data_IF_931549877318
#
_entry.id   IF_931549877318
#
_cell.length_a   1.000
_cell.length_b   1.000
_cell.length_c   1.000
_cell.angle_alpha   90.00
_cell.angle_beta   90.00
_cell.angle_gamma   90.00
#
_symmetry.space_group_name_H-M   'P 1'
#
loop_
_entity.id
_entity.type
_entity.pdbx_description
1 polymer ?
#
# COMPACT_ATOMS: atom_id res chain seq x y z
N UNK A 1 4.33 5.83 -1.48
CA UNK A 1 4.06 4.21 -2.26
C UNK A 1 3.32 3.94 -1.88
N UNK A 2 2.96 3.15 -2.46
CA UNK A 2 2.41 2.10 -2.86
C UNK A 2 3.00 0.70 -3.60
N UNK A 3 2.85 -0.18 -2.69
CA UNK A 3 3.77 -1.42 -3.20
C UNK A 3 2.46 -2.24 -4.19
N UNK A 4 3.25 -3.28 -5.06
CA UNK A 4 2.56 -3.52 -6.01
C UNK A 4 2.33 -5.17 -5.02
N UNK A 5 0.50 -5.28 -4.76
CA UNK A 5 0.01 -5.70 -3.89
C UNK A 5 0.47 -7.48 -3.90
N UNK A 6 0.49 -8.58 -2.73
CA UNK A 6 0.85 -9.35 -3.23
C UNK A 6 -0.52 -10.05 -3.26
N UNK A 7 0.05 -10.77 -4.38
CA UNK A 7 -1.35 -12.01 -4.90
C UNK A 7 -1.88 -13.22 -4.16
N UNK A 8 -1.19 -13.23 -3.49
CA UNK A 8 -1.92 -14.19 -2.16
C UNK A 8 -1.64 -15.44 -2.72
N UNK A 9 -1.02 -15.93 -3.35
CA UNK A 9 -0.71 -17.06 -3.85
C UNK A 9 -0.13 -18.25 -2.85
N UNK A 10 -0.52 -19.36 -3.00
CA UNK A 10 0.49 -20.46 -2.12
C UNK A 10 1.58 -21.09 -3.02
N UNK A 11 2.42 -21.85 -2.37
CA UNK A 11 3.26 -22.43 -2.50
C UNK A 11 2.81 -23.61 -3.94
N UNK A 12 2.04 -24.31 -3.62
CA UNK A 12 1.47 -25.06 -4.45
C UNK A 12 0.03 -24.44 -5.62
N UNK A 13 0.96 -24.19 -6.88
CA UNK A 13 -0.09 -23.41 -8.31
C UNK A 13 -1.59 -24.63 -8.35
N UNK A 14 -1.19 -25.89 -8.21
CA UNK A 14 -2.23 -26.71 -8.55
C UNK A 14 -3.66 -26.49 -7.81
N UNK A 15 -3.20 -26.64 -5.94
CA UNK A 15 -3.90 -26.17 -5.03
C UNK A 15 -4.89 -24.91 -5.12
N UNK A 16 -4.13 -23.73 -6.03
CA UNK A 16 -5.11 -22.81 -6.12
C UNK A 16 -5.46 -22.56 -7.55
N UNK A 17 -5.25 -23.65 -8.22
CA UNK A 17 -6.15 -23.54 -10.00
C UNK A 17 -7.59 -24.49 -9.39
N UNK A 18 -7.17 -25.52 -8.51
CA UNK A 18 -8.03 -26.30 -7.95
C UNK A 18 -9.32 -25.55 -7.53
N UNK A 19 -8.90 -23.81 -6.74
CA UNK A 19 -9.97 -22.99 -6.20
C UNK A 19 -10.04 -21.93 -7.33
N UNK A 20 -9.69 -22.08 -8.68
CA UNK A 20 -10.44 -21.03 -9.50
C UNK A 20 -9.08 -19.62 -9.04
N UNK A 21 -8.15 -19.85 -8.86
CA UNK A 21 -7.00 -19.09 -9.28
C UNK A 21 -5.87 -18.91 -9.57
N UNK A 22 -6.23 -18.58 -10.81
CA UNK A 22 -4.93 -18.45 -11.48
C UNK A 22 -3.89 -17.40 -11.65
N UNK A 23 -2.78 -18.04 -11.40
CA UNK A 23 -1.53 -17.12 -10.98
C UNK A 23 -1.41 -15.84 -11.86
N UNK A 24 -1.20 -16.01 -12.76
CA UNK A 24 -0.61 -14.90 -13.76
C UNK A 24 -2.06 -13.79 -13.90
N UNK A 25 -3.69 -14.28 -13.54
CA UNK A 25 -4.08 -13.53 -13.47
C UNK A 25 -4.38 -12.79 -11.90
N UNK A 26 -3.98 -13.52 -11.17
CA UNK A 26 -3.70 -13.15 -9.46
C UNK A 26 -2.86 -11.53 -9.66
N UNK A 27 -1.56 -12.13 -10.18
CA UNK A 27 -0.25 -11.32 -10.73
C UNK A 27 -0.53 -9.96 -10.96
N UNK A 28 -1.40 -9.59 -12.36
CA UNK A 28 -1.95 -9.00 -13.28
C UNK A 28 -2.92 -8.05 -12.00
N UNK A 29 -4.06 -8.85 -11.67
CA UNK A 29 -4.49 -8.26 -10.42
C UNK A 29 -4.34 -7.29 -9.44
N UNK A 30 -3.44 -7.81 -8.63
CA UNK A 30 -2.13 -7.11 -7.61
C UNK A 30 -1.27 -6.07 -8.04
N UNK A 31 -1.14 -6.09 -9.06
CA UNK A 31 -0.74 -4.37 -10.00
C UNK A 31 -1.66 -3.71 -10.23
N UNK A 32 -2.49 -4.13 -11.38
CA UNK A 32 -4.26 -3.37 -11.39
C UNK A 32 -4.84 -2.65 -9.97
N UNK A 33 -4.99 -3.45 -8.98
CA UNK A 33 -5.58 -3.12 -7.72
C UNK A 33 -4.72 -1.51 -6.93
N UNK A 34 -3.32 -1.62 -6.97
CA UNK A 34 -2.11 -0.93 -6.98
C UNK A 34 -2.45 0.42 -7.40
N UNK A 35 -2.66 0.76 -8.61
CA UNK A 35 -3.14 1.54 -9.48
C UNK A 35 -4.08 1.96 -9.18
N UNK A 36 -5.24 1.49 -8.92
CA UNK A 36 -6.47 2.13 -8.36
C UNK A 36 -6.38 2.65 -7.22
N UNK A 37 -5.92 1.79 -6.54
CA UNK A 37 -5.32 2.82 -4.95
C UNK A 37 -4.69 4.09 -5.25
N UNK A 38 -3.66 3.97 -6.41
CA UNK A 38 -2.72 5.10 -6.28
C UNK A 38 -3.91 6.53 -6.89
N UNK A 39 -4.56 5.87 -7.98
CA UNK A 39 -5.51 7.40 -8.43
C UNK A 39 -6.62 7.61 -7.81
N UNK A 40 -7.02 6.94 -6.75
CA UNK A 40 -7.92 7.23 -5.38
C UNK A 40 -7.54 8.10 -4.71
N UNK A 41 -6.04 7.73 -4.62
CA UNK A 41 -5.26 9.10 -3.34
C UNK A 41 -4.58 9.64 -3.80
N UNK A 42 -4.33 10.15 -5.34
CA UNK A 42 -4.05 11.14 -6.43
C UNK A 42 -5.76 11.97 -6.51
N UNK A 43 -6.38 11.53 -6.45
CA UNK A 43 -7.79 12.26 -6.83
C UNK A 43 -8.22 12.70 -5.63
N UNK A 44 -7.84 12.57 -4.17
CA UNK A 44 -7.98 13.07 -3.47
C UNK A 44 -7.41 14.71 -3.15
N UNK A 45 -6.63 14.65 -3.95
CA UNK A 45 -5.55 15.93 -3.91
C UNK A 45 -4.83 15.90 -2.11
N UNK A 46 -4.80 15.37 -1.24
CA UNK A 46 -4.28 15.23 -0.23
C UNK A 46 -3.35 14.79 -0.16
N UNK A 47 -2.84 14.20 -0.65
CA UNK A 47 -1.44 13.72 -0.89
C UNK A 47 -0.36 14.04 -1.78
N UNK A 48 0.84 14.37 -1.68
CA UNK A 48 2.07 14.74 -3.00
C UNK A 48 2.14 13.58 -3.60
N UNK A 49 3.55 13.46 -4.48
CA UNK A 49 3.61 12.32 -5.33
C UNK A 49 3.20 10.77 -5.10
N UNK A 50 2.28 10.61 -5.37
CA UNK A 50 1.61 9.04 -5.47
C UNK A 50 2.33 7.91 -6.19
N UNK A 51 3.29 7.27 -5.99
CA UNK A 51 3.65 5.76 -7.05
C UNK A 51 3.34 4.99 -6.85
N UNK A 52 3.53 3.82 -8.05
CA UNK A 52 3.30 2.52 -7.19
C UNK A 52 4.90 1.94 -7.44
N UNK A 53 4.98 0.93 -6.41
CA UNK A 53 6.69 0.78 -6.83
C UNK A 53 6.81 -0.95 -6.20
N UNK A 54 7.80 -1.63 -6.37
CA UNK A 54 7.91 -3.16 -6.56
C UNK A 54 8.01 -3.35 -5.17
N UNK A 55 7.28 -4.20 -4.58
CA UNK A 55 7.62 -4.82 -2.99
C UNK A 55 8.93 -4.63 -2.25
N UNK A 56 9.19 -4.26 -1.34
CA UNK A 56 10.13 -4.40 -0.98
C UNK A 56 11.24 -3.14 -1.04
N UNK A 57 11.05 -2.29 -2.13
CA UNK A 57 11.89 -1.32 -2.87
C UNK A 57 11.38 -0.11 -2.77
N UNK A 58 12.68 0.74 -2.62
CA UNK A 58 11.90 2.57 -2.56
C UNK A 58 12.04 2.85 -1.10
N UNK A 59 12.32 4.08 -1.18
CA UNK A 59 12.22 5.23 -0.22
C UNK A 59 10.78 6.02 -0.08
N UNK A 60 9.89 6.00 0.93
CA UNK A 60 9.03 7.05 0.58
C UNK A 60 8.27 7.06 2.41
N UNK A 61 7.82 8.61 2.75
CA UNK A 61 6.90 8.75 3.94
C UNK A 61 5.96 7.68 4.31
N UNK A 62 5.03 7.40 3.56
CA UNK A 62 4.22 6.37 3.79
C UNK A 62 4.28 5.36 2.32
N UNK A 63 4.10 4.05 3.06
CA UNK A 63 4.30 2.78 2.55
C UNK A 63 3.25 2.26 2.73
N UNK A 64 2.26 1.49 1.59
CA UNK A 64 0.86 0.70 1.99
C UNK A 64 1.28 -0.24 1.07
N UNK A 65 1.26 -1.52 1.75
CA UNK A 65 1.50 -2.95 0.96
C UNK A 65 -0.43 -3.47 1.18
N UNK A 66 -0.37 -4.40 0.54
CA UNK A 66 -1.68 -5.19 0.69
C UNK A 66 -1.32 -6.22 0.32
N UNK A 67 -2.09 -7.30 0.62
CA UNK A 67 -2.43 -8.72 0.27
C UNK A 67 -3.49 -9.20 -0.05
N UNK A 68 -3.97 -9.27 -1.50
CA UNK A 68 -5.28 -10.63 -1.80
C UNK A 68 -5.72 -11.28 -0.81
N UNK A 69 -6.63 -11.47 -0.53
CA UNK A 69 -6.94 -12.31 0.62
C UNK A 69 -7.95 -13.50 -0.15
N UNK A 70 -8.86 -12.32 -1.01
CA UNK A 70 -9.99 -13.13 -2.03
C UNK A 70 -10.13 -12.28 -3.11
N UNK A 71 -10.20 -12.43 -4.74
CA UNK A 71 -11.14 -11.63 -5.54
C UNK A 71 -11.60 -12.90 -6.95
N UNK A 72 -13.10 -12.60 -6.23
CA UNK A 72 -14.01 -12.92 -7.11
C UNK A 72 -14.67 -12.15 -8.31
N UNK A 73 -15.45 -12.42 -9.20
CA UNK A 73 -16.52 -11.38 -9.98
C UNK A 73 -17.16 -10.51 -8.66
N UNK A 74 -17.36 -11.39 -7.62
CA UNK A 74 -18.53 -10.64 -6.39
C UNK A 74 -17.86 -10.00 -5.88
N UNK A 75 -16.67 -10.61 -4.99
CA UNK A 75 -16.27 -10.40 -3.89
C UNK A 75 -14.56 -9.55 -3.48
N UNK A 76 -13.98 -9.05 -3.27
CA UNK A 76 -12.79 -8.31 -3.04
C UNK A 76 -12.39 -8.53 -1.74
N UNK A 77 -11.63 -8.94 -0.93
CA UNK A 77 -10.78 -9.27 0.27
C UNK A 77 -9.31 -8.47 0.48
N UNK A 78 -9.00 -7.66 0.74
CA UNK A 78 -7.28 -7.32 0.91
C UNK A 78 -7.38 -7.01 2.49
N UNK A 79 -6.18 -7.72 2.87
CA UNK A 79 -5.24 -7.19 4.12
C UNK A 79 -3.78 -6.18 3.61
N UNK A 80 -4.55 -4.69 4.37
CA UNK A 80 -3.72 -3.77 3.66
C UNK A 80 -2.75 -3.66 4.93
N UNK A 81 -2.09 -3.20 5.50
CA UNK A 81 -1.05 -2.20 6.43
C UNK A 81 -0.55 -0.98 5.55
N UNK A 82 -0.46 -0.43 6.38
CA UNK A 82 0.20 1.17 6.15
C UNK A 82 0.78 1.45 7.28
N UNK A 83 2.12 2.02 6.91
CA UNK A 83 3.69 2.37 7.82
C UNK A 83 4.43 3.29 7.38
N UNK A 84 5.12 4.20 8.13
CA UNK A 84 5.61 5.46 8.21
C UNK A 84 6.87 5.28 7.71
N UNK A 85 8.08 5.85 7.11
CA UNK A 85 9.17 5.63 7.16
C UNK A 85 9.81 5.76 8.43
N UNK A 86 9.40 5.93 9.79
CA UNK A 86 10.17 5.73 11.19
C UNK A 86 9.56 4.39 11.65
N UNK A 87 9.16 3.55 10.71
CA UNK A 87 8.27 2.07 11.42
C UNK A 87 7.04 2.31 11.83
N UNK A 88 6.29 3.68 11.80
CA UNK A 88 5.33 3.53 13.06
C UNK A 88 4.22 3.00 12.25
N UNK A 89 3.30 1.43 12.36
CA UNK A 89 2.00 1.35 12.08
C UNK A 89 0.88 2.69 12.06
N UNK A 90 0.48 2.89 10.43
CA UNK A 90 -0.72 3.80 10.62
C UNK A 90 -2.02 2.79 10.94
N UNK A 91 -1.92 1.74 10.06
CA UNK A 91 -2.82 0.71 10.22
C UNK A 91 -3.12 -0.42 9.72
N UNK A 92 -3.15 -1.58 10.22
CA UNK A 92 -3.31 -2.87 9.77
C UNK A 92 -5.24 -3.10 9.99
N UNK A 93 -5.35 -3.55 8.77
CA UNK A 93 -7.02 -4.37 8.78
C UNK A 93 -7.14 -5.11 7.58
N UNK A 94 -8.18 -5.57 7.69
CA UNK A 94 -8.67 -6.16 6.29
C UNK A 94 -9.88 -5.48 6.16
N UNK A 95 -10.01 -5.11 4.24
CA UNK A 95 -11.11 -4.45 3.47
C UNK A 95 -11.70 -5.49 2.83
N UNK A 96 -13.24 -5.22 2.97
CA UNK A 96 -14.15 -6.39 1.98
C UNK A 96 -14.79 -5.69 1.51
N UNK A 97 -15.49 -5.92 0.02
CA UNK A 97 -16.38 -5.00 -1.11
C UNK A 97 -16.99 -6.42 -1.51
N UNK A 98 -18.19 -5.94 -1.61
CA UNK A 98 -18.91 -7.02 -2.69
C UNK A 98 -19.73 -6.06 -3.29
N UNK A 99 -19.83 -6.59 -4.80
CA UNK A 99 -20.29 -5.93 -6.08
C UNK A 99 -21.57 -6.60 -5.99
N UNK A 100 -22.63 -6.01 -5.18
CA UNK A 100 -23.89 -6.40 -5.43
C UNK A 100 -24.48 -5.73 -6.48
N UNK A 101 -25.03 -6.34 -8.05
CA UNK A 101 -25.83 -6.73 -8.44
C UNK A 101 -25.36 -5.63 -10.04
N UNK A 102 -24.76 -5.15 -10.10
CA UNK A 102 -24.26 -4.21 -11.12
C UNK A 102 -23.52 -4.84 -12.20
N UNK A 103 -22.50 -5.29 -11.45
CA UNK A 103 -21.60 -6.16 -12.69
C UNK A 103 -22.13 -6.92 -13.98
N UNK A 104 -23.70 -6.95 -13.88
CA UNK A 104 -24.59 -7.29 -14.92
C UNK A 104 -25.57 -6.47 -15.72
N UNK A 105 -25.55 -5.59 -15.06
CA UNK A 105 -26.48 -4.33 -15.94
C UNK A 105 -25.55 -3.88 -16.63
N UNK A 106 -25.84 -3.66 -18.22
CA UNK A 106 -25.12 -3.56 -19.43
C UNK A 106 -24.99 -1.80 -19.50
N UNK A 107 -25.66 -1.18 -18.50
CA UNK A 107 -25.35 0.39 -18.38
C UNK A 107 -24.63 0.55 -17.02
N UNK A 108 -23.78 -0.29 -16.21
CA UNK A 108 -22.53 -0.69 -15.41
C UNK A 108 -21.35 -0.51 -15.85
N UNK A 109 -21.23 -0.90 -17.13
CA UNK A 109 -19.82 -0.41 -17.84
C UNK A 109 -19.20 1.14 -17.95
N UNK A 110 -19.92 1.96 -17.41
CA UNK A 110 -19.56 3.26 -17.60
C UNK A 110 -19.56 3.87 -16.19
N UNK A 111 -19.52 3.22 -15.22
CA UNK A 111 -19.86 3.26 -13.37
C UNK A 111 -18.37 3.01 -12.68
N UNK A 112 -17.26 2.46 -13.46
CA UNK A 112 -16.11 2.88 -12.67
C UNK A 112 -15.86 1.41 -12.12
N UNK A 113 -14.73 0.97 -11.39
CA UNK A 113 -14.30 -0.50 -10.73
C UNK A 113 -15.29 -0.67 -9.36
N UNK A 114 -15.82 -1.69 -9.51
CA UNK A 114 -17.14 -2.18 -8.63
C UNK A 114 -16.42 -1.87 -7.57
N UNK A 115 -15.31 -2.25 -6.85
CA UNK A 115 -14.69 -2.11 -5.60
C UNK A 115 -14.17 -0.94 -5.22
N UNK A 116 -14.27 0.43 -6.07
CA UNK A 116 -13.87 1.70 -5.99
C UNK A 116 -14.01 1.87 -4.19
N UNK A 117 -15.42 2.03 -3.68
CA UNK A 117 -15.66 2.16 -2.38
C UNK A 117 -14.31 1.47 -1.13
N UNK A 118 -14.05 0.14 -1.73
CA UNK A 118 -12.97 -0.37 -0.89
C UNK A 118 -11.73 0.53 -0.47
N UNK A 119 -10.99 1.41 -1.91
CA UNK A 119 -9.97 1.90 -2.27
C UNK A 119 -10.51 3.14 -1.49
N UNK A 120 -11.21 3.55 -1.67
CA UNK A 120 -12.18 5.10 -0.78
C UNK A 120 -11.44 4.91 0.78
N UNK A 121 -12.53 3.64 1.27
CA UNK A 121 -12.11 3.30 2.86
C UNK A 121 -10.63 3.04 3.40
N UNK A 122 -10.16 2.68 2.50
CA UNK A 122 -8.22 2.69 2.54
C UNK A 122 -7.79 4.15 2.75
N UNK A 123 -7.89 5.16 1.43
CA UNK A 123 -7.69 6.24 1.55
C UNK A 123 -8.46 7.05 2.94
N UNK A 124 -9.38 7.06 3.31
CA UNK A 124 -10.19 7.81 4.35
C UNK A 124 -9.13 7.27 5.87
N UNK A 125 -9.17 5.76 5.78
CA UNK A 125 -8.54 5.41 7.10
C UNK A 125 -6.67 6.06 7.17
N UNK A 126 -5.94 6.36 5.86
CA UNK A 126 -5.04 6.79 5.73
C UNK A 126 -5.03 8.35 6.44
N UNK A 127 -5.92 9.00 5.50
CA UNK A 127 -6.16 10.41 6.19
C UNK A 127 -6.55 10.66 7.71
N UNK A 128 -7.21 9.76 7.81
CA UNK A 128 -7.88 9.86 9.59
C UNK A 128 -6.43 9.61 10.64
N UNK A 129 -5.11 8.75 10.05
CA UNK A 129 -4.28 8.04 10.76
C UNK A 129 -3.09 10.18 10.35
N UNK A 130 -2.77 10.32 9.65
CA UNK A 130 -2.20 11.60 8.73
C UNK A 130 -2.77 12.75 9.57
N UNK A 131 -4.20 13.25 10.15
CA UNK A 131 -4.49 14.03 10.73
C UNK A 131 -4.62 14.35 12.26
N UNK A 132 -4.40 12.42 12.81
CA UNK A 132 -3.59 12.29 13.72
C UNK A 132 -1.82 12.64 14.35
N UNK A 133 -1.42 12.76 13.07
CA UNK A 133 0.10 13.21 13.31
C UNK A 133 0.57 14.85 13.96
N UNK A 134 1.13 14.86 14.80
CA UNK A 134 1.84 16.24 15.07
C UNK A 134 2.53 16.80 13.87
N UNK A 135 2.95 17.83 13.90
CA UNK A 135 4.06 18.50 13.17
C UNK A 135 5.43 18.27 13.23
N UNK A 136 5.47 17.81 14.35
CA UNK A 136 7.00 16.99 14.80
C UNK A 136 7.13 15.57 14.05
N UNK A 137 6.36 14.96 14.48
CA UNK A 137 5.74 13.77 13.68
C UNK A 137 5.85 13.56 11.78
N UNK A 138 5.51 14.74 11.46
CA UNK A 138 5.41 14.88 9.80
C UNK A 138 6.92 14.80 9.33
N UNK A 139 7.82 16.36 10.44
CA UNK A 139 8.75 16.68 10.00
C UNK A 139 9.96 15.24 10.44
N UNK A 140 10.45 14.71 11.54
CA UNK A 140 10.22 13.56 11.52
C UNK A 140 10.16 12.44 10.68
N UNK A 141 9.16 12.05 10.31
CA UNK A 141 8.80 10.85 8.58
C UNK A 141 10.08 11.46 7.66
N UNK A 142 9.83 13.16 7.48
CA UNK A 142 10.64 13.55 6.21
C UNK A 142 11.73 13.54 6.02
N UNK A 143 12.15 13.69 7.66
CA UNK A 143 13.61 13.54 7.56
C UNK A 143 14.36 12.35 7.78
N UNK A 144 13.65 10.87 8.07
CA UNK A 144 13.90 9.59 8.30
C UNK A 144 14.09 9.25 6.89
N UNK A 145 12.83 9.76 5.69
CA UNK A 145 12.97 9.51 4.50
C UNK A 145 14.12 9.82 3.58
N UNK A 146 14.62 10.94 4.05
CA UNK A 146 15.70 11.76 3.16
C UNK A 146 17.01 10.87 3.10
N UNK A 147 16.73 10.63 4.70
CA UNK A 147 18.30 9.83 4.99
C UNK A 147 18.32 8.59 4.59
N UNK A 148 17.33 8.02 4.44
CA UNK A 148 16.91 6.63 3.81
C UNK A 148 17.49 6.57 2.57
N UNK A 149 17.09 7.48 1.74
CA UNK A 149 17.62 8.15 0.43
C UNK A 149 18.81 7.92 0.52
N UNK A 150 19.19 9.38 1.20
CA UNK A 150 20.95 9.52 0.93
C UNK A 150 21.81 8.27 1.55
N UNK A 151 21.30 7.56 2.44
CA UNK A 151 21.65 6.24 2.70
C UNK A 151 21.95 4.92 1.38
N UNK A 152 20.90 5.12 0.62
CA UNK A 152 20.85 4.31 -0.61
C UNK A 152 22.13 4.36 -1.46
N UNK A 153 21.83 5.93 -1.59
CA UNK A 153 22.70 6.56 -2.96
C UNK A 153 24.74 6.45 -2.07
N UNK A 154 24.31 7.09 -0.87
CA UNK A 154 26.04 6.61 -0.66
C UNK A 154 26.13 6.46 0.62
N UNK A 155 26.06 5.05 1.22
CA UNK A 155 25.98 4.56 2.42
C UNK A 155 27.14 4.76 3.09
N UNK A 156 28.27 4.55 2.36
CA UNK A 156 29.72 4.85 3.36
C UNK A 156 29.74 6.20 4.15
N UNK A 157 28.67 7.62 3.64
CA UNK A 157 28.61 8.61 4.53
C UNK A 157 27.16 8.26 5.21
N UNK A 158 26.00 7.95 4.76
CA UNK A 158 25.24 7.78 5.13
C UNK A 158 24.66 6.71 6.32
N UNK A 159 25.16 5.46 6.14
CA UNK A 159 24.53 4.53 6.55
C UNK A 159 24.20 4.69 7.91
N UNK A 160 25.56 5.13 8.75
CA UNK A 160 25.13 5.26 10.62
C UNK A 160 23.94 6.36 10.76
N UNK A 161 23.59 7.16 9.80
CA UNK A 161 22.56 8.22 10.77
C UNK A 161 21.10 7.81 11.17
N UNK A 162 20.63 6.67 10.40
CA UNK A 162 19.46 5.46 10.78
C UNK A 162 20.01 4.40 11.28
N UNK A 163 19.02 3.89 12.79
CA UNK A 163 19.39 2.57 13.36
C UNK A 163 18.10 2.06 13.37
N UNK A 164 17.82 1.05 12.70
CA UNK A 164 16.51 0.07 12.66
C UNK A 164 16.48 -0.75 14.14
N UNK A 165 15.94 -1.04 14.67
CA UNK A 165 15.32 -2.00 15.83
C UNK A 165 14.45 -3.13 15.06
N UNK A 166 15.04 -4.29 16.13
CA UNK A 166 14.54 -5.65 15.59
C UNK A 166 12.63 -5.57 15.04
N UNK A 167 11.98 -4.24 15.94
CA UNK A 167 10.69 -3.94 15.54
C UNK A 167 10.33 -3.11 14.15
N UNK A 168 11.54 -3.34 13.66
CA UNK A 168 11.16 -2.20 12.08
C UNK A 168 11.40 -0.87 12.85
N UNK A 169 11.59 -0.26 13.90
CA UNK A 169 11.69 1.04 14.08
C UNK A 169 13.02 1.86 13.69
N UNK A 170 12.62 2.77 13.09
CA UNK A 170 13.66 3.69 12.55
C UNK A 170 13.95 5.07 13.75
N UNK A 171 15.12 5.03 13.89
CA UNK A 171 15.65 5.96 14.77
C UNK A 171 16.67 6.93 14.49
N UNK A 172 16.59 8.17 14.43
CA UNK A 172 17.71 9.48 13.85
C UNK A 172 19.06 9.21 15.12
N UNK A 173 20.01 8.70 14.42
CA UNK A 173 21.33 8.64 15.43
C UNK A 173 21.87 9.91 15.32
N UNK A 174 22.44 10.51 14.37
CA UNK A 174 22.87 11.79 14.16
C UNK A 174 22.41 12.79 13.05
N UNK A 175 22.48 13.77 12.90
CA UNK A 175 21.95 14.61 11.84
C UNK A 175 22.73 15.19 11.11
N UNK A 176 22.88 15.02 9.72
CA UNK A 176 24.24 15.99 9.02
C UNK A 176 24.57 17.40 9.32
#
# INVERSE_FOLDING_TARGET
GIEVFDPGLSQDQRADEGKGVFSELRKAEARYMAYLLKNTLESTGQWGAVRVLPRGVGTTDVRVSARIRRSTGYKLELRAQIVDATGRQWKSRKYREEAYGRAYDDRAVSAGDPYQHLYNRIANDMLAARDNLSENDIVKIRTVTRLQFAADLAPAVYGDYLKTNRKGKVKISRLP
#
